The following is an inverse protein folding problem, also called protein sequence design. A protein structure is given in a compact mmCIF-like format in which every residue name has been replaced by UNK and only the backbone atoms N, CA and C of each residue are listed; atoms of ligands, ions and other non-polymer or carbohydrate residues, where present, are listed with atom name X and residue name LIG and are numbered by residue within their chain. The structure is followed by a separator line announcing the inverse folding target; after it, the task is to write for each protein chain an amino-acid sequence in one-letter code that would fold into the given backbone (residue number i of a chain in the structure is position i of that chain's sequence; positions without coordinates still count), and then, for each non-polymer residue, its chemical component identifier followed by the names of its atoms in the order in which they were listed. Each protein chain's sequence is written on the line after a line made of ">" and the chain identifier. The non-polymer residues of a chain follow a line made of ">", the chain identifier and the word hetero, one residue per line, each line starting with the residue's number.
data_IF_698358329906
#
_entry.id   IF_698358329906
#
_cell.length_a   1.000
_cell.length_b   1.000
_cell.length_c   1.000
_cell.angle_alpha   90.00
_cell.angle_beta   90.00
_cell.angle_gamma   90.00
#
_symmetry.space_group_name_H-M   'P 1'
#
loop_
_entity.id
_entity.type
_entity.pdbx_description
1 polymer ?
#
# COMPACT_ATOMS: atom_id res chain seq x y z
N UNK A 1 -28.86 -0.16 2.43
CA UNK A 1 -29.42 0.69 2.67
C UNK A 1 -28.01 1.80 2.46
N UNK A 2 -28.45 2.80 2.05
CA UNK A 2 -27.61 3.56 1.77
C UNK A 2 -26.88 4.70 3.44
N UNK A 3 -26.96 4.29 4.57
CA UNK A 3 -27.01 4.82 5.56
C UNK A 3 -25.38 5.90 5.96
N UNK A 4 -24.42 5.39 5.20
CA UNK A 4 -23.42 5.87 4.86
C UNK A 4 -22.91 7.70 5.35
N UNK A 5 -23.39 8.47 4.39
CA UNK A 5 -23.68 9.66 4.23
C UNK A 5 -23.67 10.79 4.74
N UNK A 6 -24.81 9.89 5.81
CA UNK A 6 -25.43 10.84 7.07
C UNK A 6 -24.70 9.97 8.41
N UNK A 7 -23.90 9.48 8.60
CA UNK A 7 -23.17 9.23 9.80
C UNK A 7 -22.44 10.34 10.46
N UNK A 8 -22.39 11.02 11.69
CA UNK A 8 -22.02 11.59 12.14
C UNK A 8 -20.33 11.29 11.84
N UNK A 9 -19.45 12.57 11.55
CA UNK A 9 -18.22 12.26 11.33
C UNK A 9 -17.60 11.66 10.05
N UNK A 10 -19.04 11.43 9.37
CA UNK A 10 -18.75 10.26 7.66
C UNK A 10 -17.23 11.21 7.03
N UNK A 11 -17.48 12.63 6.49
CA UNK A 11 -17.38 13.23 6.11
C UNK A 11 -15.61 13.12 6.61
N UNK A 12 -15.13 13.52 7.67
CA UNK A 12 -14.04 13.76 8.14
C UNK A 12 -13.36 12.68 8.45
N UNK A 13 -13.67 11.14 8.25
CA UNK A 13 -13.46 9.80 8.07
C UNK A 13 -12.86 9.57 6.50
N UNK A 14 -13.78 10.05 5.42
CA UNK A 14 -13.26 10.09 4.85
C UNK A 14 -12.20 10.82 3.90
N UNK A 15 -12.27 12.52 4.45
CA UNK A 15 -11.29 12.94 4.00
C UNK A 15 -9.92 12.62 4.75
N UNK A 16 -10.00 12.16 6.04
CA UNK A 16 -8.88 11.39 6.67
C UNK A 16 -8.40 10.19 5.69
N UNK A 17 -9.26 9.63 5.22
CA UNK A 17 -9.03 8.38 4.06
C UNK A 17 -8.21 8.81 3.11
N UNK A 18 -8.53 9.84 2.47
CA UNK A 18 -7.89 10.36 1.10
C UNK A 18 -6.69 11.05 1.48
N UNK A 19 -6.66 11.57 2.40
CA UNK A 19 -5.04 12.04 3.05
C UNK A 19 -3.85 10.72 3.41
N UNK A 20 -4.46 9.36 3.68
CA UNK A 20 -4.03 8.28 4.02
C UNK A 20 -3.62 8.14 2.61
N UNK A 21 -4.46 7.58 2.03
CA UNK A 21 -3.82 7.38 0.51
C UNK A 21 -3.43 7.87 -0.68
N UNK A 22 -3.43 9.17 -0.20
CA UNK A 22 -2.06 9.93 -0.95
C UNK A 22 -0.97 9.94 -0.25
N UNK A 23 -0.52 9.59 1.22
CA UNK A 23 0.68 9.52 1.72
C UNK A 23 0.83 8.37 0.94
N UNK A 24 0.59 7.31 1.14
CA UNK A 24 0.67 5.76 0.86
C UNK A 24 0.95 5.87 -0.74
N UNK A 25 0.49 6.53 -1.71
CA UNK A 25 0.80 7.07 -2.80
C UNK A 25 2.12 7.36 -3.32
N UNK A 26 2.24 8.53 -2.22
CA UNK A 26 3.50 9.35 -2.11
C UNK A 26 4.28 8.68 -1.75
N UNK A 27 4.69 7.72 -0.99
CA UNK A 27 5.52 6.93 -0.39
C UNK A 27 5.93 6.04 -1.50
N UNK A 28 5.02 5.44 -1.84
CA UNK A 28 5.41 4.14 -3.39
C UNK A 28 6.35 4.99 -4.71
N UNK A 29 5.63 6.26 -4.96
CA UNK A 29 6.35 7.01 -5.78
C UNK A 29 7.51 7.30 -5.99
N UNK A 30 8.00 7.68 -4.20
CA UNK A 30 9.24 7.55 -4.22
C UNK A 30 10.06 6.71 -4.26
N UNK A 31 9.65 5.83 -3.47
CA UNK A 31 10.37 4.09 -3.82
C UNK A 31 10.35 4.25 -4.96
N UNK A 32 9.67 3.67 -5.93
CA UNK A 32 9.63 3.35 -7.43
C UNK A 32 10.24 4.98 -7.97
N UNK A 33 10.86 5.77 -7.83
CA UNK A 33 11.71 6.57 -8.18
C UNK A 33 13.02 6.94 -8.27
N UNK A 34 13.76 6.16 -7.11
CA UNK A 34 15.15 5.93 -6.03
C UNK A 34 15.10 4.68 -6.44
N UNK A 35 14.55 3.29 -6.76
CA UNK A 35 14.88 1.76 -6.36
C UNK A 35 16.16 1.85 -7.19
N UNK A 36 16.96 1.14 -6.19
CA UNK A 36 18.06 -0.22 -6.78
C UNK A 36 18.13 -1.28 -5.93
N UNK A 37 17.53 -2.30 -7.11
CA UNK A 37 17.62 -3.76 -6.50
C UNK A 37 18.61 -4.13 -6.30
N UNK A 38 19.86 -3.59 -5.88
CA UNK A 38 20.98 -4.13 -5.14
C UNK A 38 20.92 -3.53 -3.75
N UNK A 39 20.31 -2.15 -3.33
CA UNK A 39 20.38 -1.93 -2.37
C UNK A 39 19.01 -1.91 -1.77
N UNK A 40 18.22 -2.76 -1.56
CA UNK A 40 16.64 -2.43 -1.42
C UNK A 40 16.30 -1.91 0.43
N UNK A 41 16.11 -0.59 0.53
CA UNK A 41 15.97 -0.14 1.61
C UNK A 41 15.43 -0.43 2.94
N UNK A 42 13.76 -1.06 1.97
CA UNK A 42 12.71 -1.24 3.44
C UNK A 42 11.95 -2.58 2.25
N UNK A 43 10.63 -2.66 2.87
CA UNK A 43 9.61 -4.00 2.67
C UNK A 43 9.06 -3.41 1.30
N UNK A 44 9.27 -2.22 1.12
CA UNK A 44 8.69 -1.68 -0.37
C UNK A 44 9.65 -2.16 -1.67
N UNK A 45 10.39 -1.60 -1.72
CA UNK A 45 11.51 -2.09 -2.34
C UNK A 45 11.58 -3.68 -2.37
N UNK A 46 11.83 -3.97 -1.33
CA UNK A 46 12.01 -5.48 -1.32
C UNK A 46 10.77 -6.09 -2.21
N UNK A 47 9.23 -6.13 -2.03
CA UNK A 47 8.30 -6.16 -2.58
C UNK A 47 8.59 -6.15 -4.63
N UNK A 48 9.30 -4.92 -4.71
CA UNK A 48 9.70 -4.54 -6.10
C UNK A 48 11.06 -5.71 -6.54
N UNK A 49 12.02 -5.87 -5.90
CA UNK A 49 12.59 -7.01 -5.77
C UNK A 49 12.35 -8.29 -6.33
N UNK A 50 11.70 -8.77 -5.52
CA UNK A 50 10.50 -10.15 -5.86
C UNK A 50 9.35 -10.14 -6.80
N UNK A 51 9.04 -8.58 -7.26
CA UNK A 51 8.20 -8.95 -8.30
C UNK A 51 9.30 -9.06 -9.61
N UNK A 52 10.59 -8.38 -9.19
CA UNK A 52 11.48 -8.21 -11.07
C UNK A 52 12.12 -9.66 -10.79
N UNK A 53 12.22 -10.08 -10.10
CA UNK A 53 12.62 -12.00 -10.07
C UNK A 53 11.57 -12.76 -10.20
N UNK A 54 10.59 -12.64 -9.96
CA UNK A 54 9.29 -13.77 -10.30
C UNK A 54 9.46 -13.09 -11.91
N UNK A 55 9.09 -12.12 -12.47
CA UNK A 55 9.61 -12.01 -13.92
C UNK A 55 10.70 -12.44 -14.83
N UNK A 56 11.74 -12.65 -14.06
CA UNK A 56 13.02 -12.79 -14.47
C UNK A 56 12.95 -14.01 -14.64
N UNK A 57 11.94 -15.09 -14.10
CA UNK A 57 11.90 -16.68 -13.84
C UNK A 57 10.40 -17.17 -14.81
N UNK A 58 10.04 -15.74 -15.29
CA UNK A 58 8.97 -16.40 -15.90
C UNK A 58 7.65 -16.86 -15.07
N UNK A 59 7.46 -16.63 -14.04
CA UNK A 59 6.52 -16.96 -13.06
C UNK A 59 5.25 -16.23 -13.28
N UNK A 60 4.41 -16.84 -13.60
CA UNK A 60 3.19 -16.34 -13.80
C UNK A 60 2.41 -15.25 -12.55
N UNK A 61 2.82 -15.80 -11.23
CA UNK A 61 2.25 -14.99 -10.15
C UNK A 61 2.94 -13.71 -10.31
N UNK A 62 3.74 -13.31 -10.95
CA UNK A 62 4.38 -12.02 -11.32
C UNK A 62 3.21 -11.12 -11.88
N UNK A 63 2.06 -11.04 -12.02
CA UNK A 63 1.32 -10.43 -12.23
C UNK A 63 0.29 -10.04 -11.34
N UNK A 64 0.14 -10.36 -10.26
CA UNK A 64 -0.04 -10.06 -8.98
C UNK A 64 0.23 -9.04 -8.28
N UNK A 65 1.67 -8.92 -8.60
CA UNK A 65 2.69 -8.19 -7.82
C UNK A 65 2.70 -6.69 -8.31
N UNK A 66 1.31 -6.18 -8.57
CA UNK A 66 1.24 -4.50 -8.98
C UNK A 66 0.88 -3.33 -7.81
N UNK A 67 1.23 -2.39 -8.09
CA UNK A 67 1.05 -1.15 -6.99
C UNK A 67 -0.50 -1.27 -6.27
N UNK A 68 -1.34 -1.48 -7.10
CA UNK A 68 -2.44 -1.17 -6.42
C UNK A 68 -2.12 -2.96 -4.87
N UNK A 69 -1.87 -3.84 -5.47
CA UNK A 69 -1.86 -4.73 -4.65
C UNK A 69 -0.99 -4.39 -3.07
N UNK A 70 0.12 -3.44 -3.58
CA UNK A 70 1.27 -3.28 -2.46
C UNK A 70 0.27 -2.26 -1.84
N UNK A 71 -0.15 -1.07 -2.33
CA UNK A 71 -1.25 -0.43 -1.96
C UNK A 71 -2.05 -0.64 -0.70
N UNK A 72 -2.69 -2.00 -1.07
CA UNK A 72 -3.68 -2.58 -0.58
C UNK A 72 -3.24 -3.25 1.14
N UNK A 73 -2.01 -3.38 0.69
CA UNK A 73 -1.27 -4.75 1.78
C UNK A 73 -0.41 -3.33 2.29
N UNK A 74 -0.05 -2.48 2.26
CA UNK A 74 0.26 -1.22 3.24
C UNK A 74 -0.76 -0.73 4.24
N UNK A 75 -2.08 -0.24 3.50
CA UNK A 75 -3.20 0.40 3.72
C UNK A 75 -3.76 -1.00 5.13
N UNK A 76 -3.63 -2.24 4.75
CA UNK A 76 -4.08 -2.94 5.34
C UNK A 76 -3.77 -2.77 6.90
N UNK A 77 -2.00 -3.11 7.02
CA UNK A 77 -0.98 -3.14 7.98
C UNK A 77 -1.40 -1.98 8.41
N UNK A 78 -0.60 -1.00 8.28
CA UNK A 78 -1.19 0.07 9.15
C UNK A 78 -2.44 0.32 9.93
N UNK A 79 -3.59 0.09 9.29
CA UNK A 79 -4.71 0.23 9.84
C UNK A 79 -5.04 -1.45 11.23
N UNK A 80 -4.50 -2.02 10.46
CA UNK A 80 -4.28 -3.39 11.89
C UNK A 80 -3.33 -3.02 13.16
N UNK A 81 -2.19 -2.41 12.62
CA UNK A 81 -1.03 -2.19 13.26
C UNK A 81 -1.78 -1.27 14.23
N UNK A 82 -2.65 -0.38 14.12
CA UNK A 82 -3.34 0.96 14.66
C UNK A 82 -4.81 0.27 15.91
N UNK A 83 -4.90 -0.74 15.05
CA UNK A 83 -6.08 -1.47 15.81
C UNK A 83 -5.70 -2.24 17.34
N UNK A 84 -4.52 -3.24 16.67
CA UNK A 84 -3.79 -3.91 17.98
C UNK A 84 -3.16 -3.01 19.19
N UNK A 85 -2.67 -2.13 18.47
CA UNK A 85 -2.37 -0.87 20.33
C UNK A 85 -3.18 -0.35 20.86
N UNK A 86 -4.07 -0.52 20.05
CA UNK A 86 -5.64 0.91 20.52
C UNK A 86 -6.40 -0.37 21.45
N UNK A 87 -6.12 -1.95 21.42
CA UNK A 87 -7.45 -2.71 22.51
C UNK A 87 -6.38 -2.87 23.15
#
# INVERSE_FOLDING_TARGET
>A
YFVFPFLPNFSAALECHQKIVKLIQDIIDEHKSTYDAENPRDIIDEYFKERDKRRSRGDPTAEYFTGKILYANLMQYSFTTYLIRNN
#
